data_IF_980584904610
#
_entry.id   IF_980584904610
#
_cell.length_a   1.000
_cell.length_b   1.000
_cell.length_c   1.000
_cell.angle_alpha   90.00
_cell.angle_beta   90.00
_cell.angle_gamma   90.00
#
_symmetry.space_group_name_H-M   'P 1'
#
loop_
_entity.id
_entity.type
_entity.pdbx_description
1 polymer ?
#
# COMPACT_ATOMS: atom_id res chain seq x y z
N UNK A 1 -22.46 -48.91 80.91
CA UNK A 1 -24.59 -48.90 81.84
C UNK A 1 -25.57 -48.59 80.78
N UNK A 2 -26.32 -49.60 80.54
CA UNK A 2 -27.57 -49.75 79.88
C UNK A 2 -27.61 -50.63 79.91
N UNK A 3 -29.47 -51.09 79.25
CA UNK A 3 -29.76 -52.73 79.06
C UNK A 3 -28.73 -53.32 77.62
N UNK A 4 -28.37 -54.51 78.18
CA UNK A 4 -27.28 -55.53 77.36
C UNK A 4 -25.68 -54.57 76.48
N UNK A 5 -25.69 -53.29 77.53
CA UNK A 5 -24.55 -52.47 77.48
C UNK A 5 -23.43 -53.59 77.69
N UNK A 6 -22.52 -53.72 77.08
CA UNK A 6 -21.13 -54.49 77.25
C UNK A 6 -19.50 -53.73 77.10
N UNK A 7 -18.50 -53.84 77.97
CA UNK A 7 -17.33 -53.47 77.66
C UNK A 7 -16.47 -54.69 78.19
N UNK A 8 -15.88 -55.33 77.00
CA UNK A 8 -15.35 -56.54 77.03
C UNK A 8 -13.83 -56.46 77.32
N UNK A 9 -13.31 -55.54 77.48
CA UNK A 9 -11.72 -55.09 78.20
C UNK A 9 -11.52 -54.13 78.45
N UNK A 10 -10.60 -54.51 79.96
CA UNK A 10 -10.45 -53.78 80.94
C UNK A 10 -10.71 -52.35 80.88
N UNK A 11 -10.69 -51.76 80.14
CA UNK A 11 -10.35 -49.90 79.93
C UNK A 11 -11.36 -49.44 78.78
N UNK A 12 -12.62 -50.23 78.76
CA UNK A 12 -13.53 -50.08 78.03
C UNK A 12 -14.71 -49.15 78.02
N UNK A 13 -15.47 -48.01 77.73
CA UNK A 13 -16.72 -47.11 77.93
C UNK A 13 -17.33 -48.20 77.76
N UNK A 14 -18.62 -48.47 77.80
CA UNK A 14 -20.19 -48.55 77.08
C UNK A 14 -21.24 -48.23 77.86
N UNK A 15 -21.88 -47.34 77.30
CA UNK A 15 -22.64 -46.62 77.72
C UNK A 15 -24.38 -46.20 76.66
N UNK A 16 -25.08 -47.15 76.83
CA UNK A 16 -26.71 -46.53 76.73
C UNK A 16 -27.22 -48.35 76.17
N UNK A 17 -28.28 -48.10 75.55
CA UNK A 17 -28.64 -49.81 75.30
C UNK A 17 -27.98 -50.57 74.53
N UNK A 18 -27.99 -51.99 74.40
CA UNK A 18 -27.37 -52.45 73.06
C UNK A 18 -25.69 -51.44 72.76
N UNK A 19 -25.18 -51.22 73.98
CA UNK A 19 -24.00 -50.38 73.39
C UNK A 19 -23.32 -51.83 73.72
N UNK A 20 -21.91 -51.44 72.85
CA UNK A 20 -20.86 -52.75 72.58
C UNK A 20 -19.59 -51.78 72.46
N UNK A 21 -18.68 -51.85 73.49
CA UNK A 21 -17.03 -51.52 73.09
C UNK A 21 -16.48 -52.85 73.35
N UNK A 22 -15.59 -53.15 72.34
CA UNK A 22 -14.58 -54.32 72.26
C UNK A 22 -13.37 -53.92 71.99
N UNK A 23 -13.12 -52.65 71.58
CA UNK A 23 -11.58 -52.51 71.01
C UNK A 23 -10.43 -52.64 72.17
N UNK A 24 -10.83 -52.39 73.01
CA UNK A 24 -9.42 -52.25 74.26
C UNK A 24 -8.97 -50.53 74.40
N UNK A 25 -9.27 -50.44 75.49
CA UNK A 25 -9.48 -48.22 75.93
C UNK A 25 -10.69 -47.80 74.60
N UNK A 26 -11.50 -48.52 74.56
CA UNK A 26 -12.79 -47.81 73.84
C UNK A 26 -13.98 -47.45 73.89
N UNK A 27 -14.64 -46.48 73.56
CA UNK A 27 -15.73 -45.71 73.74
C UNK A 27 -16.99 -45.75 73.27
N UNK A 28 -18.31 -46.58 73.84
CA UNK A 28 -19.25 -47.43 72.73
C UNK A 28 -20.68 -46.73 73.93
N UNK A 29 -20.90 -44.83 72.82
CA UNK A 29 -22.26 -44.43 74.10
C UNK A 29 -23.03 -43.96 72.93
N UNK A 30 -24.27 -44.40 73.15
CA UNK A 30 -25.23 -44.67 72.40
C UNK A 30 -26.41 -45.80 71.90
N UNK A 31 -27.53 -45.72 71.58
CA UNK A 31 -28.33 -47.02 71.54
C UNK A 31 -27.70 -47.30 70.48
N UNK A 32 -26.89 -49.37 70.78
CA UNK A 32 -26.73 -49.93 69.79
C UNK A 32 -24.86 -49.12 68.50
N UNK A 33 -24.65 -48.65 69.89
CA UNK A 33 -22.96 -48.17 69.33
C UNK A 33 -22.09 -48.76 69.51
N UNK A 34 -21.04 -48.95 68.88
CA UNK A 34 -20.34 -50.14 68.35
C UNK A 34 -18.66 -50.13 68.41
N UNK A 35 -17.79 -50.30 68.97
CA UNK A 35 -16.67 -50.40 68.57
C UNK A 35 -16.17 -51.84 68.51
N UNK A 36 -15.19 -52.19 67.45
CA UNK A 36 -15.45 -53.61 66.82
C UNK A 36 -13.62 -54.57 68.14
N UNK A 37 -13.55 -55.23 68.03
CA UNK A 37 -12.57 -56.18 68.56
C UNK A 37 -11.19 -55.43 68.00
N UNK A 38 -11.29 -54.48 66.75
CA UNK A 38 -9.95 -54.65 66.06
C UNK A 38 -9.73 -52.77 66.39
N UNK A 39 -10.94 -52.30 67.15
CA UNK A 39 -10.98 -50.63 66.98
C UNK A 39 -10.55 -50.43 68.24
N UNK A 40 -8.93 -50.13 69.08
CA UNK A 40 -8.49 -50.09 69.95
C UNK A 40 -8.47 -48.77 69.61
N UNK A 41 -8.71 -48.05 71.33
CA UNK A 41 -8.94 -46.54 71.59
C UNK A 41 -9.90 -45.60 70.49
N UNK A 42 -11.07 -46.92 69.91
CA UNK A 42 -12.11 -46.32 69.37
C UNK A 42 -12.92 -45.26 69.83
N UNK A 43 -14.01 -44.62 69.28
CA UNK A 43 -14.45 -43.37 70.00
C UNK A 43 -16.22 -43.52 69.31
N UNK A 44 -17.18 -44.44 69.21
CA UNK A 44 -18.01 -44.63 68.74
C UNK A 44 -19.61 -43.83 69.85
N UNK A 45 -19.97 -42.64 69.36
CA UNK A 45 -20.86 -41.64 70.21
C UNK A 45 -21.73 -41.30 69.29
N UNK A 46 -23.15 -41.85 69.70
CA UNK A 46 -24.55 -41.79 69.21
C UNK A 46 -25.20 -42.94 68.16
N UNK A 47 -26.53 -42.94 68.47
CA UNK A 47 -26.78 -44.57 67.99
C UNK A 47 -26.73 -44.71 66.92
N UNK A 48 -26.15 -46.15 67.24
CA UNK A 48 -25.65 -47.21 65.73
C UNK A 48 -24.40 -46.18 65.46
N UNK A 49 -23.79 -45.35 66.18
CA UNK A 49 -22.30 -44.92 65.69
C UNK A 49 -21.52 -46.61 65.85
N UNK A 50 -20.65 -46.73 64.77
CA UNK A 50 -19.76 -47.84 64.84
C UNK A 50 -18.55 -47.18 64.28
N UNK A 51 -17.40 -47.64 64.99
CA UNK A 51 -15.85 -47.93 64.97
C UNK A 51 -15.61 -49.53 64.47
N UNK A 52 -14.98 -49.33 63.57
CA UNK A 52 -14.41 -50.93 63.10
C UNK A 52 -13.52 -51.33 63.56
N UNK A 53 -12.44 -49.61 63.34
CA UNK A 53 -10.95 -50.22 62.78
C UNK A 53 -9.83 -49.29 64.26
N UNK A 54 -8.72 -49.42 64.54
CA UNK A 54 -7.59 -48.68 65.24
C UNK A 54 -8.09 -47.48 65.36
N UNK A 55 -7.98 -46.44 66.37
CA UNK A 55 -7.90 -44.93 66.48
C UNK A 55 -8.92 -44.48 65.51
N UNK A 56 -10.20 -45.18 65.60
CA UNK A 56 -11.69 -44.35 64.58
C UNK A 56 -12.27 -43.30 65.85
N UNK A 57 -12.87 -43.01 64.78
CA UNK A 57 -13.75 -41.86 66.04
C UNK A 57 -15.00 -41.76 64.81
N UNK A 58 -16.36 -41.79 65.41
CA UNK A 58 -17.39 -42.12 64.90
C UNK A 58 -18.89 -40.81 65.70
N UNK A 59 -18.58 -39.88 65.48
CA UNK A 59 -19.91 -39.12 66.34
C UNK A 59 -21.08 -38.55 65.52
N UNK A 60 -22.08 -39.29 66.25
CA UNK A 60 -23.05 -38.95 65.49
C UNK A 60 -24.22 -40.25 65.08
N UNK A 61 -25.83 -39.73 64.99
CA UNK A 61 -26.27 -41.47 64.55
C UNK A 61 -26.01 -41.65 63.47
N UNK A 62 -25.99 -43.05 63.54
CA UNK A 62 -25.54 -43.83 62.06
C UNK A 62 -24.13 -43.96 61.50
N UNK A 63 -23.03 -42.98 61.95
CA UNK A 63 -22.11 -42.77 61.71
C UNK A 63 -21.14 -44.24 61.57
N UNK A 64 -20.33 -44.41 60.47
CA UNK A 64 -19.45 -45.69 60.44
C UNK A 64 -17.73 -44.59 59.92
N UNK A 65 -17.16 -45.38 60.95
CA UNK A 65 -15.28 -45.45 61.15
C UNK A 65 -14.70 -46.59 60.76
N UNK A 66 -14.79 -46.46 59.49
CA UNK A 66 -14.60 -48.13 58.90
C UNK A 66 -13.52 -48.11 58.32
N UNK A 67 -12.41 -46.89 58.37
CA UNK A 67 -10.95 -46.69 58.11
C UNK A 67 -9.75 -47.12 59.56
N UNK A 68 -8.51 -47.28 59.19
CA UNK A 68 -8.04 -47.08 60.29
C UNK A 68 -7.54 -45.44 60.28
N UNK A 69 -7.53 -45.01 61.78
CA UNK A 69 -6.70 -43.21 61.73
C UNK A 69 -8.23 -42.46 61.23
N UNK A 70 -9.35 -42.70 61.21
CA UNK A 70 -10.58 -42.52 60.41
C UNK A 70 -11.51 -41.63 61.09
N UNK A 71 -12.42 -40.41 61.06
CA UNK A 71 -13.57 -39.66 61.83
C UNK A 71 -14.10 -39.65 60.50
N UNK A 72 -15.71 -39.84 61.23
CA UNK A 72 -16.96 -39.96 60.77
C UNK A 72 -17.23 -39.19 61.82
N UNK A 73 -17.90 -37.72 61.60
CA UNK A 73 -18.87 -36.73 62.25
C UNK A 73 -19.77 -36.58 61.65
N UNK A 74 -20.99 -36.13 62.49
CA UNK A 74 -22.68 -36.21 61.82
C UNK A 74 -23.46 -37.22 61.18
N UNK A 75 -24.57 -37.21 61.46
CA UNK A 75 -25.40 -38.14 60.95
C UNK A 75 -25.52 -38.72 59.51
N UNK A 76 -24.87 -40.26 59.75
CA UNK A 76 -24.81 -41.22 58.51
C UNK A 76 -23.24 -40.51 57.89
N UNK A 77 -22.69 -39.85 58.70
CA UNK A 77 -21.33 -39.57 57.84
C UNK A 77 -20.27 -40.92 57.83
N UNK A 78 -19.43 -41.47 56.75
CA UNK A 78 -19.04 -42.56 56.22
C UNK A 78 -17.44 -42.10 56.00
N UNK A 79 -16.41 -42.45 56.68
CA UNK A 79 -15.05 -42.41 56.33
C UNK A 79 -14.13 -44.19 56.69
N UNK A 80 -14.21 -44.23 55.27
CA UNK A 80 -13.63 -45.30 54.81
C UNK A 80 -14.49 -46.29 54.70
N UNK A 81 -13.87 -47.86 54.21
CA UNK A 81 -14.79 -49.09 53.18
C UNK A 81 -15.04 -50.06 54.33
N UNK A 82 -16.53 -50.30 54.28
CA UNK A 82 -16.47 -51.70 54.85
C UNK A 82 -15.91 -52.86 55.04
N UNK A 83 -15.59 -53.48 55.64
CA UNK A 83 -14.16 -54.56 55.37
C UNK A 83 -13.00 -54.40 54.85
N UNK A 84 -12.83 -53.09 54.60
CA UNK A 84 -11.23 -52.56 54.24
C UNK A 84 -10.31 -51.70 54.82
N UNK A 85 -10.18 -52.36 55.80
CA UNK A 85 -8.82 -51.48 56.64
C UNK A 85 -7.67 -50.53 56.30
N UNK A 86 -7.49 -51.36 55.16
CA UNK A 86 -6.48 -50.27 53.93
C UNK A 86 -6.81 -48.87 53.53
N UNK A 87 -8.04 -48.75 53.47
CA UNK A 87 -8.81 -47.39 53.08
C UNK A 87 -8.76 -46.92 54.53
N UNK A 88 -7.77 -46.21 54.52
CA UNK A 88 -7.54 -45.86 55.51
C UNK A 88 -7.24 -43.82 55.60
N UNK A 89 -7.54 -43.38 56.94
CA UNK A 89 -6.94 -42.18 57.30
C UNK A 89 -7.97 -41.02 56.68
N UNK A 90 -9.46 -41.55 56.53
CA UNK A 90 -10.52 -40.70 55.81
C UNK A 90 -10.84 -39.71 56.91
N UNK A 91 -11.10 -38.67 56.60
CA UNK A 91 -12.09 -37.55 57.11
C UNK A 91 -13.72 -37.38 56.85
N UNK A 92 -14.27 -37.43 57.17
CA UNK A 92 -15.68 -37.48 57.23
C UNK A 92 -16.62 -36.55 57.50
N UNK A 93 -16.82 -35.31 57.74
CA UNK A 93 -17.61 -34.18 58.58
C UNK A 93 -18.56 -33.75 57.68
N UNK A 94 -19.83 -33.88 58.48
CA UNK A 94 -20.89 -33.44 58.06
C UNK A 94 -22.58 -34.57 57.85
N UNK A 95 -23.58 -33.96 57.84
CA UNK A 95 -24.75 -35.28 57.68
C UNK A 95 -24.31 -36.08 56.03
N UNK A 96 -24.74 -37.07 56.17
CA UNK A 96 -24.10 -37.85 54.63
C UNK A 96 -22.89 -37.80 53.81
N UNK A 97 -21.65 -37.32 55.21
CA UNK A 97 -20.54 -36.85 54.31
C UNK A 97 -19.47 -38.18 53.98
N UNK A 98 -19.07 -38.80 53.00
CA UNK A 98 -18.67 -39.86 52.65
C UNK A 98 -17.16 -39.49 52.58
N UNK A 99 -16.15 -39.95 52.76
CA UNK A 99 -14.90 -40.05 52.85
C UNK A 99 -14.17 -41.20 52.59
N UNK A 100 -14.23 -41.90 51.51
CA UNK A 100 -13.93 -43.32 50.97
C UNK A 100 -13.17 -43.83 49.89
N UNK A 101 -12.34 -42.69 49.84
CA UNK A 101 -11.09 -43.44 48.77
C UNK A 101 -10.41 -43.81 49.32
N UNK A 102 -9.59 -43.03 50.47
CA UNK A 102 -8.24 -43.01 51.26
C UNK A 102 -7.49 -42.33 51.02
N UNK A 103 -7.07 -41.68 52.54
CA UNK A 103 -6.41 -40.29 53.22
C UNK A 103 -7.77 -39.57 52.52
N UNK A 104 -9.01 -39.36 52.51
CA UNK A 104 -9.73 -38.39 51.81
C UNK A 104 -10.69 -37.55 52.53
N UNK A 105 -10.77 -36.13 52.24
CA UNK A 105 -11.37 -35.30 53.42
C UNK A 105 -12.80 -34.39 52.66
N UNK A 106 -13.99 -35.48 53.18
CA UNK A 106 -15.43 -34.64 52.84
C UNK A 106 -16.11 -33.59 53.96
N UNK A 107 -15.80 -32.91 53.37
CA UNK A 107 -16.42 -31.82 55.22
C UNK A 107 -17.63 -31.06 54.42
N UNK A 108 -19.06 -31.63 54.93
CA UNK A 108 -19.86 -30.33 54.35
C UNK A 108 -21.32 -31.16 53.93
N UNK A 109 -22.26 -31.08 54.31
CA UNK A 109 -23.48 -32.10 54.00
C UNK A 109 -23.65 -32.57 52.85
N UNK A 110 -23.83 -34.06 52.55
CA UNK A 110 -23.56 -34.93 51.71
C UNK A 110 -22.12 -34.89 50.87
N UNK A 111 -21.31 -34.05 51.19
CA UNK A 111 -19.64 -34.05 50.65
C UNK A 111 -19.65 -35.67 50.21
N UNK A 112 -18.51 -35.94 49.10
CA UNK A 112 -18.48 -36.77 48.85
C UNK A 112 -16.86 -37.23 48.53
N UNK A 113 -15.91 -37.61 49.07
CA UNK A 113 -14.15 -37.63 48.75
C UNK A 113 -14.24 -39.00 48.59
N UNK A 114 -14.27 -39.79 47.21
CA UNK A 114 -14.34 -41.19 46.81
C UNK A 114 -13.39 -42.08 46.00
N UNK A 115 -12.47 -40.37 45.56
CA UNK A 115 -10.82 -40.86 44.61
C UNK A 115 -9.93 -41.30 46.11
N UNK A 116 -8.85 -41.77 45.96
CA UNK A 116 -7.82 -41.20 46.47
C UNK A 116 -7.19 -40.55 46.78
N UNK A 117 -6.91 -39.80 48.30
CA UNK A 117 -6.24 -38.66 48.54
C UNK A 117 -7.52 -37.61 47.92
N UNK A 118 -8.51 -37.76 48.01
CA UNK A 118 -9.70 -36.99 47.04
C UNK A 118 -10.06 -35.75 48.22
N UNK A 119 -10.05 -34.64 47.89
CA UNK A 119 -10.95 -33.32 49.02
C UNK A 119 -12.28 -32.72 48.61
N UNK A 120 -13.03 -33.20 48.98
CA UNK A 120 -14.38 -32.52 49.12
C UNK A 120 -14.62 -31.38 50.05
N UNK A 121 -15.00 -30.17 49.71
CA UNK A 121 -15.40 -29.41 51.10
C UNK A 121 -16.55 -28.93 50.64
N UNK A 122 -17.76 -28.29 51.14
CA UNK A 122 -18.88 -27.68 51.06
C UNK A 122 -20.10 -28.62 50.66
N UNK A 123 -21.48 -28.13 50.60
CA UNK A 123 -22.63 -28.88 50.52
C UNK A 123 -22.54 -29.64 49.11
N UNK A 124 -23.09 -31.34 48.54
CA UNK A 124 -22.85 -31.59 47.78
C UNK A 124 -21.56 -31.34 47.24
N UNK A 125 -20.39 -31.39 47.55
CA UNK A 125 -18.81 -31.86 46.52
C UNK A 125 -18.64 -32.87 46.29
N UNK A 126 -18.25 -33.31 45.55
CA UNK A 126 -17.80 -34.61 44.90
C UNK A 126 -16.56 -34.62 44.24
N UNK A 127 -15.87 -35.03 44.95
CA UNK A 127 -14.28 -35.59 44.12
C UNK A 127 -14.23 -37.00 44.17
N UNK A 128 -13.88 -37.63 42.93
CA UNK A 128 -14.49 -38.79 42.76
C UNK A 128 -12.66 -39.41 41.85
N UNK A 129 -12.36 -38.51 41.64
CA UNK A 129 -11.14 -38.38 40.64
C UNK A 129 -9.92 -39.51 41.45
N UNK A 130 -8.52 -39.57 41.54
CA UNK A 130 -7.95 -39.87 42.53
C UNK A 130 -7.25 -38.19 42.37
N UNK A 131 -6.77 -37.91 43.80
CA UNK A 131 -6.06 -36.79 43.66
C UNK A 131 -6.73 -35.23 43.52
N UNK A 132 -8.23 -35.65 43.23
CA UNK A 132 -8.78 -34.26 43.13
C UNK A 132 -9.58 -33.57 44.61
N UNK A 133 -9.93 -32.35 43.84
CA UNK A 133 -10.47 -31.33 44.74
C UNK A 133 -11.56 -30.85 44.38
N UNK A 134 -12.62 -30.44 45.62
CA UNK A 134 -13.97 -29.70 44.96
C UNK A 134 -14.56 -29.34 46.32
N UNK A 135 -13.95 -28.42 46.00
CA UNK A 135 -14.35 -27.31 47.33
C UNK A 135 -15.88 -26.12 47.03
N UNK A 136 -16.74 -25.82 47.41
CA UNK A 136 -18.47 -24.96 47.03
C UNK A 136 -18.90 -25.69 47.09
N UNK A 137 -20.00 -25.10 46.63
CA UNK A 137 -21.37 -25.98 46.50
C UNK A 137 -21.63 -27.01 44.98
N UNK A 138 -21.79 -27.91 45.31
CA UNK A 138 -22.11 -29.12 43.78
C UNK A 138 -20.89 -29.17 42.95
N UNK A 139 -20.22 -28.92 42.81
CA UNK A 139 -18.94 -29.62 42.58
C UNK A 139 -18.74 -31.00 42.24
N UNK A 140 -18.66 -31.23 40.74
CA UNK A 140 -18.01 -32.75 40.32
C UNK A 140 -17.15 -32.82 39.78
N UNK A 141 -15.95 -33.37 40.58
CA UNK A 141 -14.42 -33.40 39.68
C UNK A 141 -14.05 -34.94 40.04
N UNK A 142 -14.29 -35.65 38.58
CA UNK A 142 -14.17 -37.36 38.28
C UNK A 142 -12.75 -37.26 37.78
N UNK A 143 -12.24 -36.38 37.02
CA UNK A 143 -10.93 -35.96 36.59
C UNK A 143 -9.73 -36.33 37.91
N UNK A 144 -9.02 -37.39 37.33
CA UNK A 144 -7.68 -37.42 38.10
C UNK A 144 -7.12 -36.08 38.44
N UNK A 145 -6.12 -36.12 39.34
CA UNK A 145 -5.38 -34.62 39.75
C UNK A 145 -5.60 -33.35 38.88
N UNK A 146 -7.05 -33.18 39.60
CA UNK A 146 -7.83 -32.08 38.93
C UNK A 146 -9.11 -31.45 39.68
N UNK A 147 -9.56 -30.12 39.76
CA UNK A 147 -9.57 -29.15 40.75
C UNK A 147 -10.34 -27.89 40.71
N UNK A 148 -11.65 -28.12 40.98
CA UNK A 148 -13.20 -27.11 41.11
C UNK A 148 -12.91 -26.06 42.82
N UNK A 149 -13.14 -24.87 42.44
CA UNK A 149 -13.68 -23.68 43.40
C UNK A 149 -14.35 -22.98 42.70
N UNK A 150 -15.39 -23.14 43.37
CA UNK A 150 -16.53 -22.27 42.91
C UNK A 150 -18.14 -22.82 43.39
N UNK A 151 -18.98 -23.32 42.35
CA UNK A 151 -20.61 -23.26 42.85
C UNK A 151 -21.08 -23.28 41.38
N UNK A 152 -22.07 -24.41 40.59
CA UNK A 152 -21.43 -25.68 40.34
C UNK A 152 -20.04 -25.69 39.21
N UNK A 153 -19.25 -26.45 39.50
CA UNK A 153 -18.53 -26.89 38.28
C UNK A 153 -18.48 -28.20 38.01
N UNK A 154 -18.34 -28.80 36.79
CA UNK A 154 -18.11 -30.38 36.94
C UNK A 154 -16.58 -30.41 35.63
N UNK A 155 -15.88 -31.05 36.06
CA UNK A 155 -14.57 -31.28 35.20
C UNK A 155 -14.72 -32.51 35.47
N UNK A 156 -14.46 -33.78 34.13
CA UNK A 156 -13.80 -34.79 34.22
C UNK A 156 -12.47 -35.10 32.96
N UNK A 157 -12.01 -33.98 33.00
CA UNK A 157 -10.85 -34.25 32.13
C UNK A 157 -9.75 -34.35 33.02
N UNK A 158 -8.64 -34.96 33.45
CA UNK A 158 -7.36 -35.40 33.67
C UNK A 158 -6.57 -34.30 33.93
N UNK A 159 -5.91 -33.51 34.83
CA UNK A 159 -4.82 -32.72 34.90
C UNK A 159 -5.66 -30.75 34.84
N UNK A 160 -7.03 -30.95 35.30
CA UNK A 160 -7.56 -29.92 34.66
C UNK A 160 -8.31 -29.13 36.55
N UNK A 161 -8.51 -27.53 35.68
CA UNK A 161 -8.24 -26.75 36.62
C UNK A 161 -9.95 -25.95 36.77
N UNK A 162 -10.53 -25.37 37.11
CA UNK A 162 -11.60 -24.23 37.72
C UNK A 162 -11.77 -23.71 38.75
N UNK A 163 -11.51 -22.39 38.42
CA UNK A 163 -12.05 -21.07 39.24
C UNK A 163 -12.82 -20.44 38.27
N UNK A 164 -13.87 -20.57 39.56
CA UNK A 164 -15.47 -20.00 39.13
C UNK A 164 -16.74 -21.37 39.06
N UNK A 165 -17.74 -20.25 38.14
CA UNK A 165 -19.31 -21.22 38.65
C UNK A 165 -19.62 -21.64 37.32
N UNK A 166 -20.73 -22.49 37.18
CA UNK A 166 -21.16 -23.10 36.43
C UNK A 166 -20.49 -23.03 34.74
N UNK A 167 -18.83 -23.74 35.22
CA UNK A 167 -18.25 -24.42 34.28
C UNK A 167 -18.17 -26.17 33.67
N UNK A 168 -18.08 -26.28 32.59
CA UNK A 168 -17.92 -28.14 32.28
C UNK A 168 -16.79 -28.01 31.32
N UNK A 169 -16.08 -29.08 32.40
CA UNK A 169 -14.29 -29.33 31.60
C UNK A 169 -13.93 -30.59 31.43
N UNK A 170 -14.49 -31.21 30.40
CA UNK A 170 -14.19 -32.51 30.06
C UNK A 170 -12.58 -32.51 28.94
N UNK A 171 -12.28 -31.70 28.86
CA UNK A 171 -10.94 -32.07 28.61
C UNK A 171 -9.83 -31.81 29.08
N UNK A 172 -8.80 -32.36 29.28
CA UNK A 172 -7.42 -32.80 29.32
C UNK A 172 -6.65 -30.89 29.70
N UNK A 173 -5.38 -31.09 30.93
CA UNK A 173 -5.22 -30.12 30.84
C UNK A 173 -5.40 -28.93 30.63
N UNK A 174 -6.37 -28.48 31.09
CA UNK A 174 -7.38 -27.52 30.52
C UNK A 174 -7.64 -26.21 32.07
N UNK A 175 -7.83 -25.26 31.81
CA UNK A 175 -7.66 -24.39 33.34
C UNK A 175 -8.64 -23.40 32.56
N UNK A 176 -9.58 -23.23 33.59
CA UNK A 176 -10.99 -22.15 33.70
C UNK A 176 -10.82 -20.82 34.56
N UNK A 177 -10.85 -19.97 34.41
CA UNK A 177 -11.16 -18.66 35.36
C UNK A 177 -12.17 -18.04 34.97
N UNK A 178 -13.57 -18.37 35.18
CA UNK A 178 -14.64 -17.47 34.51
C UNK A 178 -15.81 -18.49 35.53
N UNK A 179 -16.69 -17.89 34.07
CA UNK A 179 -18.01 -18.77 34.80
C UNK A 179 -18.54 -18.77 33.46
N UNK A 180 -19.65 -19.74 33.30
CA UNK A 180 -20.19 -20.55 32.16
C UNK A 180 -19.47 -20.63 31.11
N UNK A 181 -18.46 -21.28 31.76
CA UNK A 181 -17.61 -21.58 30.19
C UNK A 181 -17.90 -23.30 30.30
N UNK A 182 -18.12 -23.60 29.09
CA UNK A 182 -17.56 -24.64 28.27
C UNK A 182 -16.81 -25.02 27.63
N UNK A 183 -15.63 -26.05 27.35
CA UNK A 183 -14.67 -26.07 26.95
C UNK A 183 -14.28 -27.74 26.13
N UNK A 184 -14.14 -27.29 24.99
CA UNK A 184 -13.71 -27.73 24.04
C UNK A 184 -12.81 -29.03 23.50
N UNK A 185 -11.28 -28.13 24.21
CA UNK A 185 -10.00 -28.51 23.60
C UNK A 185 -9.38 -28.28 24.76
N UNK A 186 -8.37 -29.84 25.11
CA UNK A 186 -7.46 -30.16 25.62
C UNK A 186 -6.01 -29.10 25.93
N UNK A 187 -5.19 -29.11 26.93
CA UNK A 187 -4.30 -28.14 26.83
C UNK A 187 -4.64 -26.45 26.71
N UNK A 188 -6.24 -26.05 26.90
CA UNK A 188 -6.36 -24.76 26.92
C UNK A 188 -6.36 -23.54 27.78
N UNK A 189 -5.94 -22.52 27.78
CA UNK A 189 -6.94 -21.55 29.14
C UNK A 189 -7.76 -20.91 28.73
N UNK A 190 -8.68 -20.62 29.40
CA UNK A 190 -10.34 -20.23 29.56
C UNK A 190 -10.76 -18.87 30.17
N UNK A 191 -10.20 -17.80 29.78
CA UNK A 191 -10.09 -16.20 30.88
C UNK A 191 -11.68 -15.88 30.50
N UNK A 192 -11.94 -15.44 31.57
CA UNK A 192 -13.67 -14.51 31.60
C UNK A 192 -14.82 -15.62 31.70
N UNK A 193 -16.07 -15.09 31.74
CA UNK A 193 -17.18 -14.81 31.92
C UNK A 193 -17.73 -15.38 30.58
N UNK A 194 -17.81 -16.62 30.62
CA UNK A 194 -18.50 -17.01 29.03
C UNK A 194 -17.83 -17.67 27.22
N UNK A 195 -16.42 -17.20 28.16
CA UNK A 195 -15.58 -17.68 26.87
C UNK A 195 -15.78 -19.02 26.34
N UNK A 196 -15.53 -19.27 25.02
CA UNK A 196 -15.18 -20.18 24.45
C UNK A 196 -13.69 -20.36 23.82
N UNK A 197 -13.54 -21.69 23.93
CA UNK A 197 -12.19 -21.80 23.06
C UNK A 197 -12.46 -22.60 22.02
N UNK A 198 -11.74 -22.85 21.06
CA UNK A 198 -11.64 -23.25 19.66
C UNK A 198 -10.16 -24.34 19.24
N UNK A 199 -10.04 -25.31 18.59
CA UNK A 199 -9.46 -25.56 17.93
C UNK A 199 -8.04 -24.88 17.63
N UNK A 200 -6.70 -24.93 18.19
CA UNK A 200 -5.52 -24.07 17.61
C UNK A 200 -5.17 -24.25 16.19
N UNK A 201 -4.84 -23.40 15.32
CA UNK A 201 -5.06 -23.43 13.98
C UNK A 201 -3.59 -23.19 13.83
N UNK A 202 -3.06 -23.84 12.75
CA UNK A 202 -1.54 -23.61 12.65
C UNK A 202 -1.78 -22.26 11.30
N UNK A 203 -1.10 -21.49 11.30
CA UNK A 203 -0.68 -20.37 10.62
C UNK A 203 1.16 -20.39 10.54
N UNK A 204 1.38 -20.74 9.41
CA UNK A 204 2.87 -20.25 8.77
C UNK A 204 2.90 -19.34 8.25
N UNK A 205 2.28 -17.74 7.75
CA UNK A 205 2.05 -17.26 7.02
C UNK A 205 1.24 -16.53 6.44
N UNK A 206 1.64 -15.17 5.31
CA UNK A 206 0.70 -15.21 4.67
C UNK A 206 1.00 -14.29 2.64
N UNK A 207 0.31 -13.91 2.12
CA UNK A 207 0.60 -13.54 0.73
C UNK A 207 0.35 -12.44 0.41
N UNK A 208 1.18 -11.02 0.61
CA UNK A 208 0.42 -9.73 0.52
C UNK A 208 0.72 -9.68 -0.70
N UNK A 209 0.16 -8.61 -1.80
CA UNK A 209 0.72 -8.27 -3.30
C UNK A 209 1.55 -9.22 -3.46
N UNK A 210 1.33 -10.64 -3.65
CA UNK A 210 2.59 -11.25 -4.69
C UNK A 210 3.66 -12.21 -3.65
N UNK A 211 3.58 -11.44 -2.19
CA UNK A 211 5.27 -11.14 -1.74
C UNK A 211 4.39 -12.22 -0.22
N UNK A 212 5.17 -13.60 -0.30
CA UNK A 212 4.57 -14.52 0.64
C UNK A 212 5.60 -13.84 2.19
N UNK A 213 5.27 -13.78 3.25
CA UNK A 213 5.40 -13.88 4.57
C UNK A 213 5.53 -14.74 5.31
N UNK A 214 6.41 -15.67 5.70
CA UNK A 214 6.40 -16.41 7.05
C UNK A 214 6.61 -15.88 8.60
N UNK A 215 5.48 -16.74 9.50
CA UNK A 215 5.25 -16.56 10.60
C UNK A 215 6.18 -17.21 11.64
N UNK A 216 6.57 -16.59 12.56
CA UNK A 216 7.48 -17.48 13.71
C UNK A 216 6.18 -18.06 14.97
N UNK A 217 6.35 -19.03 15.34
CA UNK A 217 5.45 -19.68 16.43
C UNK A 217 3.88 -19.84 15.77
N UNK A 218 3.99 -20.58 14.96
CA UNK A 218 2.93 -21.19 13.86
C UNK A 218 1.58 -21.85 14.66
N UNK A 219 1.96 -22.25 16.00
CA UNK A 219 0.36 -22.89 16.68
C UNK A 219 -0.01 -24.37 16.09
N UNK A 220 0.21 -25.03 17.39
CA UNK A 220 -0.68 -26.70 16.72
C UNK A 220 -2.04 -26.90 17.51
N UNK A 221 -2.31 -27.75 17.04
CA UNK A 221 -3.69 -28.08 17.88
C UNK A 221 -3.28 -28.78 19.50
N UNK A 222 -2.28 -29.49 19.42
CA UNK A 222 -1.70 -30.30 20.35
C UNK A 222 -1.39 -29.13 21.78
N UNK A 223 -1.46 -27.82 21.26
CA UNK A 223 -0.91 -26.90 22.18
C UNK A 223 -1.91 -26.15 23.30
N UNK A 224 -3.30 -26.53 22.76
CA UNK A 224 -4.49 -25.55 23.01
C UNK A 224 -4.37 -24.17 22.76
N UNK A 225 -5.17 -23.36 23.35
CA UNK A 225 -5.18 -22.28 23.12
C UNK A 225 -5.61 -21.21 24.87
N UNK A 226 -5.10 -20.41 24.50
CA UNK A 226 -5.51 -18.74 25.50
C UNK A 226 -6.81 -18.19 24.99
N UNK A 227 -7.76 -18.27 25.67
CA UNK A 227 -9.10 -17.57 25.21
C UNK A 227 -9.50 -16.97 26.13
N UNK A 228 -10.19 -15.50 25.64
CA UNK A 228 -10.67 -14.29 26.66
C UNK A 228 -11.47 -13.65 26.28
N UNK A 229 -12.66 -14.41 25.34
CA UNK A 229 -13.68 -14.51 24.80
C UNK A 229 -14.51 -15.27 24.33
N UNK A 230 -15.44 -14.48 23.42
CA UNK A 230 -15.98 -15.59 22.50
C UNK A 230 -16.70 -14.58 21.36
N UNK A 231 -17.10 -15.24 20.35
CA UNK A 231 -17.35 -14.52 18.89
C UNK A 231 -18.87 -13.03 19.19
N UNK A 232 -18.19 -12.14 18.82
CA UNK A 232 -19.02 -10.71 19.16
C UNK A 232 -19.33 -10.50 20.67
N UNK A 233 -18.45 -10.96 21.64
CA UNK A 233 -17.93 -10.67 23.14
C UNK A 233 -16.32 -11.01 23.17
N UNK A 234 -15.84 -10.10 22.09
CA UNK A 234 -14.08 -10.36 22.88
C UNK A 234 -13.83 -9.38 23.74
N UNK A 235 -12.75 -9.52 24.46
CA UNK A 235 -12.36 -8.59 25.13
C UNK A 235 -11.09 -8.38 24.72
N UNK A 236 -10.78 -6.61 25.02
CA UNK A 236 -9.26 -5.99 25.11
C UNK A 236 -8.83 -6.90 25.98
N UNK A 237 -7.08 -6.90 25.54
CA UNK A 237 -6.19 -7.32 26.35
C UNK A 237 -4.99 -5.94 26.58
N UNK A 238 -5.25 -5.31 27.74
CA UNK A 238 -4.67 -4.28 27.90
C UNK A 238 -3.47 -4.46 29.00
N UNK A 239 -2.77 -2.73 28.95
CA UNK A 239 -1.22 -3.03 29.45
C UNK A 239 -0.67 -4.54 28.86
N UNK A 240 -0.35 -4.26 27.37
CA UNK A 240 0.58 -4.93 26.87
C UNK A 240 1.56 -4.32 26.33
N UNK A 241 2.85 -4.31 26.65
CA UNK A 241 3.88 -3.65 26.63
C UNK A 241 4.37 -4.01 25.12
N UNK A 242 5.04 -3.41 24.37
CA UNK A 242 5.79 -3.58 23.10
C UNK A 242 6.70 -4.65 23.13
N UNK A 243 5.66 -5.62 22.21
CA UNK A 243 6.58 -6.70 21.45
C UNK A 243 7.37 -6.64 20.78
N UNK A 244 8.87 -7.57 20.86
CA UNK A 244 9.93 -7.63 20.35
C UNK A 244 9.45 -7.83 18.41
N UNK A 245 9.96 -7.15 17.40
CA UNK A 245 9.64 -6.80 16.07
C UNK A 245 10.76 -7.53 15.28
N UNK A 246 10.96 -9.08 15.20
CA UNK A 246 11.73 -9.54 14.84
C UNK A 246 10.89 -10.81 13.93
N UNK A 247 12.36 -11.66 12.90
CA UNK A 247 11.66 -12.67 11.92
C UNK A 247 10.89 -14.12 13.28
N UNK A 248 11.58 -13.66 14.39
CA UNK A 248 11.69 -15.28 15.27
C UNK A 248 10.55 -14.86 16.27
N UNK A 249 10.11 -13.24 16.19
CA UNK A 249 9.40 -13.02 17.78
C UNK A 249 8.08 -13.71 17.75
N UNK A 250 7.83 -13.72 19.18
CA UNK A 250 6.35 -14.79 19.20
C UNK A 250 5.54 -13.51 20.13
N UNK A 251 5.96 -12.67 20.71
CA UNK A 251 5.76 -11.47 21.56
C UNK A 251 4.18 -11.07 20.82
N UNK A 252 3.12 -10.81 21.83
CA UNK A 252 2.19 -9.70 21.05
C UNK A 252 2.20 -8.43 20.71
N UNK A 253 1.93 -7.95 20.06
CA UNK A 253 1.97 -6.48 19.22
C UNK A 253 0.89 -5.71 20.05
N UNK A 254 1.38 -4.73 20.43
CA UNK A 254 0.38 -3.35 20.80
C UNK A 254 -0.06 -2.43 20.14
N UNK A 255 -0.73 -2.04 20.72
CA UNK A 255 -1.40 -0.71 19.54
C UNK A 255 -0.65 0.78 18.50
N UNK A 256 0.74 0.88 19.69
CA UNK A 256 1.34 2.06 19.45
C UNK A 256 2.35 1.24 18.13
N UNK A 257 2.51 0.11 18.01
CA UNK A 257 3.56 -0.83 17.00
C UNK A 257 2.77 -0.63 15.77
N UNK A 258 1.50 -0.62 15.84
CA UNK A 258 1.01 -0.83 14.71
C UNK A 258 0.53 0.42 14.23
N UNK A 259 0.22 1.45 15.17
CA UNK A 259 0.39 2.89 14.63
C UNK A 259 1.35 3.39 14.12
N UNK A 260 2.74 3.06 14.65
CA UNK A 260 3.49 3.46 13.94
C UNK A 260 3.95 2.66 12.52
N UNK A 261 3.70 1.86 12.13
CA UNK A 261 3.63 1.12 11.03
C UNK A 261 3.18 1.78 10.12
N UNK A 262 1.61 1.94 10.38
CA UNK A 262 0.46 2.77 9.76
C UNK A 262 0.92 4.16 9.41
N UNK A 263 1.59 5.38 9.99
CA UNK A 263 2.23 6.69 10.05
C UNK A 263 3.61 6.17 8.97
N UNK A 264 4.48 5.10 9.02
CA UNK A 264 5.44 4.85 7.66
C UNK A 264 4.71 4.41 6.68
N UNK A 265 3.45 3.94 6.43
CA UNK A 265 2.74 4.15 5.38
C UNK A 265 2.20 5.33 5.12
N UNK A 266 2.04 6.03 5.73
CA UNK A 266 1.32 7.04 5.72
C UNK A 266 1.96 8.42 4.89
N UNK A 267 3.46 7.98 5.15
CA UNK A 267 4.50 8.65 4.85
C UNK A 267 4.72 8.52 3.57
N UNK A 268 4.53 7.38 3.37
CA UNK A 268 5.27 6.75 1.64
C UNK A 268 4.44 7.29 1.07
N UNK A 269 2.84 7.03 1.11
CA UNK A 269 1.91 7.58 0.43
C UNK A 269 2.12 8.97 -0.17
N UNK A 270 2.79 10.04 0.94
CA UNK A 270 2.89 11.66 0.53
C UNK A 270 4.09 11.67 -0.29
N UNK A 271 5.16 10.48 -0.16
CA UNK A 271 6.06 10.54 -1.00
C UNK A 271 5.84 10.51 -2.32
N UNK A 272 5.03 8.85 -2.47
CA UNK A 272 4.26 8.86 -4.26
C UNK A 272 3.74 9.71 -4.66
N UNK A 273 2.49 11.09 -3.96
CA UNK A 273 2.18 11.88 -4.12
C UNK A 273 2.76 12.92 -5.14
N UNK A 274 4.09 13.08 -4.15
CA UNK A 274 5.02 14.70 -4.44
C UNK A 274 5.83 13.57 -5.61
N UNK A 275 5.85 12.78 -5.68
CA UNK A 275 6.53 12.42 -7.10
C UNK A 275 6.06 12.24 -7.94
N UNK A 276 5.00 11.73 -7.85
CA UNK A 276 3.91 12.27 -9.22
C UNK A 276 3.48 13.29 -9.58
N UNK A 277 3.13 14.56 -8.36
CA UNK A 277 3.15 15.90 -8.71
C UNK A 277 4.21 16.39 -9.30
N UNK A 278 6.14 16.22 -8.98
CA UNK A 278 7.15 16.67 -9.73
C UNK A 278 7.02 16.11 -11.03
N UNK A 279 6.51 15.06 -11.13
CA UNK A 279 7.03 14.42 -12.58
C UNK A 279 5.72 14.78 -13.50
N UNK A 280 4.44 15.15 -13.44
CA UNK A 280 3.72 15.98 -14.01
C UNK A 280 4.41 17.15 -14.28
N UNK A 281 4.57 17.82 -13.22
CA UNK A 281 5.44 19.45 -13.27
C UNK A 281 6.88 19.36 -14.14
N UNK A 282 7.13 18.46 -14.70
CA UNK A 282 8.69 17.86 -14.61
C UNK A 282 8.20 17.59 -16.60
N UNK A 283 7.31 17.58 -16.78
CA UNK A 283 6.81 17.11 -18.24
C UNK A 283 6.17 18.52 -18.53
N UNK A 284 6.18 19.30 -17.76
CA UNK A 284 5.14 20.56 -18.05
C UNK A 284 3.72 20.49 -18.90
N UNK A 285 3.72 21.82 -19.44
CA UNK A 285 2.32 22.01 -19.92
C UNK A 285 1.07 22.11 -19.29
N UNK A 286 0.29 20.66 -19.72
CA UNK A 286 -1.32 20.71 -18.46
C UNK A 286 -1.04 19.36 -18.22
N UNK A 287 0.21 18.79 -18.00
CA UNK A 287 0.48 17.61 -17.21
C UNK A 287 -0.41 17.73 -15.93
N UNK A 288 -0.98 16.28 -15.13
CA UNK A 288 -1.44 16.26 -13.82
C UNK A 288 -1.21 14.86 -13.45
N UNK A 289 -0.82 15.00 -11.66
CA UNK A 289 -1.14 13.04 -11.36
C UNK A 289 -2.20 13.56 -10.47
N UNK A 290 -3.04 12.58 -10.78
CA UNK A 290 -4.55 11.98 -9.65
C UNK A 290 -3.64 11.16 -8.74
N UNK A 291 -3.81 11.42 -7.03
CA UNK A 291 -2.90 10.72 -5.92
C UNK A 291 -4.51 10.04 -5.65
N UNK A 292 -5.71 9.97 -6.16
CA UNK A 292 -6.16 9.02 -5.49
C UNK A 292 -6.38 7.94 -6.44
N UNK A 293 -6.11 7.79 -7.75
CA UNK A 293 -6.27 7.04 -8.86
C UNK A 293 -4.83 6.59 -8.88
N UNK A 294 -3.70 6.96 -8.66
CA UNK A 294 -1.98 6.94 -8.86
C UNK A 294 -2.02 7.10 -10.75
N UNK A 295 -3.17 7.60 -11.28
CA UNK A 295 -2.29 7.77 -12.77
C UNK A 295 -2.04 9.12 -13.22
N UNK A 296 -1.11 9.42 -13.73
CA UNK A 296 -0.31 10.36 -14.23
C UNK A 296 -0.84 10.63 -16.07
N UNK A 297 -1.82 12.16 -15.67
CA UNK A 297 -2.00 12.46 -17.67
C UNK A 297 -1.08 13.50 -18.14
N UNK A 298 -0.43 13.05 -19.15
CA UNK A 298 0.37 13.68 -19.92
C UNK A 298 -0.29 14.50 -20.60
N UNK A 299 -0.15 16.39 -20.28
CA UNK A 299 -0.98 16.84 -21.85
C UNK A 299 0.38 17.74 -21.77
N UNK A 300 1.19 17.85 -23.00
CA UNK A 300 2.60 18.99 -23.56
C UNK A 300 1.74 19.53 -24.72
N UNK A 301 2.16 20.85 -24.59
CA UNK A 301 1.68 21.88 -25.68
C UNK A 301 2.92 22.60 -26.31
N UNK A 302 2.70 22.17 -27.40
CA UNK A 302 4.01 22.08 -28.51
C UNK A 302 3.78 23.24 -29.71
N UNK A 303 4.23 24.25 -30.26
CA UNK A 303 3.61 24.55 -31.64
C UNK A 303 2.16 24.43 -31.56
N UNK A 304 1.52 24.97 -30.72
CA UNK A 304 -0.09 24.86 -30.52
C UNK A 304 -0.91 24.39 -30.77
N UNK A 305 -0.17 22.91 -30.57
CA UNK A 305 -0.87 21.61 -30.42
C UNK A 305 -0.65 21.25 -29.30
N UNK A 306 -1.63 19.94 -28.70
CA UNK A 306 -1.42 19.31 -27.72
C UNK A 306 -0.58 17.52 -27.38
N UNK A 307 -0.17 17.41 -27.03
CA UNK A 307 0.36 15.81 -27.54
C UNK A 307 0.56 14.78 -25.62
N UNK A 308 0.01 14.08 -25.75
CA UNK A 308 -0.42 12.82 -24.77
C UNK A 308 1.02 12.05 -24.45
N UNK A 309 2.51 11.89 -24.76
CA UNK A 309 3.72 12.02 -24.76
C UNK A 309 4.57 13.08 -25.88
N UNK A 310 5.74 12.62 -24.91
CA UNK A 310 6.86 12.99 -24.99
C UNK A 310 7.71 12.89 -26.75
N UNK A 311 7.63 11.66 -27.44
CA UNK A 311 7.83 11.73 -28.38
C UNK A 311 7.23 12.20 -29.29
N UNK A 312 5.87 12.11 -29.41
CA UNK A 312 5.20 12.92 -30.53
C UNK A 312 5.45 14.36 -30.55
N UNK A 313 5.63 14.64 -28.98
CA UNK A 313 6.18 16.24 -29.09
C UNK A 313 6.84 16.75 -29.88
N UNK A 314 8.32 15.86 -29.69
CA UNK A 314 9.26 15.88 -30.43
C UNK A 314 9.46 15.62 -32.14
N UNK A 315 8.73 14.70 -32.46
CA UNK A 315 7.97 14.30 -33.53
C UNK A 315 7.89 15.48 -34.32
N UNK A 316 6.80 16.38 -33.59
CA UNK A 316 5.93 17.14 -33.99
C UNK A 316 7.05 18.51 -34.43
N UNK A 317 8.02 19.02 -33.19
CA UNK A 317 9.05 19.99 -33.68
C UNK A 317 9.98 19.57 -34.81
N UNK A 318 10.68 18.37 -35.00
CA UNK A 318 11.38 17.50 -35.61
C UNK A 318 10.83 17.87 -37.17
N UNK A 319 9.44 17.46 -37.29
CA UNK A 319 8.77 17.67 -38.22
C UNK A 319 8.93 19.06 -38.91
N UNK A 320 8.70 20.43 -38.13
CA UNK A 320 8.57 21.56 -38.21
C UNK A 320 9.70 22.23 -38.47
N UNK A 321 11.01 21.88 -38.13
CA UNK A 321 12.20 22.37 -37.92
C UNK A 321 12.80 22.24 -38.93
N UNK A 322 12.69 20.71 -39.71
CA UNK A 322 13.03 20.50 -40.74
C UNK A 322 12.24 20.48 -42.48
N UNK A 323 11.71 21.19 -42.41
CA UNK A 323 10.69 22.22 -43.52
C UNK A 323 11.60 23.00 -44.49
N UNK A 324 12.33 23.55 -44.08
CA UNK A 324 12.94 24.66 -44.60
C UNK A 324 11.82 25.36 -45.49
N UNK A 325 12.20 26.29 -46.63
CA UNK A 325 11.08 26.92 -47.32
C UNK A 325 11.22 27.48 -48.81
N UNK A 326 10.45 27.85 -48.84
CA UNK A 326 10.16 27.61 -50.80
C UNK A 326 11.03 28.80 -51.32
N UNK A 327 12.21 29.08 -52.58
CA UNK A 327 12.81 30.18 -53.38
C UNK A 327 11.83 29.66 -54.88
N UNK A 328 11.84 30.81 -55.37
CA UNK A 328 11.27 31.02 -56.55
C UNK A 328 11.72 32.16 -57.01
N UNK A 329 12.31 32.33 -58.12
CA UNK A 329 12.34 33.61 -59.21
C UNK A 329 11.50 33.56 -60.21
N UNK A 330 11.20 34.58 -60.65
CA UNK A 330 10.53 35.18 -61.78
C UNK A 330 9.23 34.37 -62.19
N UNK A 331 8.34 34.12 -60.97
CA UNK A 331 6.98 33.15 -61.75
C UNK A 331 7.75 31.68 -61.52
N UNK A 332 8.91 31.26 -61.40
CA UNK A 332 9.29 29.60 -61.68
C UNK A 332 8.76 29.15 -60.69
N UNK A 333 8.84 27.76 -60.66
CA UNK A 333 8.69 26.62 -59.85
C UNK A 333 9.46 26.82 -58.52
N UNK A 334 9.00 27.00 -57.06
CA UNK A 334 9.94 26.98 -55.95
C UNK A 334 10.39 26.12 -55.68
N UNK A 335 11.69 25.87 -55.29
CA UNK A 335 12.81 25.07 -55.05
C UNK A 335 12.91 25.04 -53.32
N UNK A 336 12.63 24.00 -52.65
CA UNK A 336 12.48 23.84 -51.11
C UNK A 336 13.56 23.67 -50.65
N UNK A 337 14.78 25.19 -49.92
CA UNK A 337 15.86 25.25 -49.53
C UNK A 337 15.45 24.58 -48.19
N UNK A 338 16.16 23.66 -47.79
CA UNK A 338 16.12 22.46 -46.65
C UNK A 338 16.87 23.47 -45.39
N UNK A 339 16.76 23.38 -44.54
CA UNK A 339 17.45 23.92 -43.33
C UNK A 339 18.59 23.73 -42.87
N UNK A 340 19.95 24.70 -43.47
CA UNK A 340 21.30 24.59 -43.30
C UNK A 340 21.42 24.97 -45.15
N UNK A 341 20.96 24.53 -45.92
CA UNK A 341 21.30 24.79 -47.45
C UNK A 341 21.82 26.04 -47.09
N UNK A 342 22.68 26.54 -48.86
CA UNK A 342 23.09 27.52 -49.12
C UNK A 342 22.46 28.18 -50.53
N UNK A 343 22.13 29.24 -50.79
CA UNK A 343 21.68 29.59 -51.99
C UNK A 343 22.31 30.70 -52.44
N UNK A 344 23.29 30.43 -53.52
CA UNK A 344 24.25 31.39 -53.81
C UNK A 344 23.29 32.35 -55.21
N UNK A 345 23.56 33.74 -55.19
CA UNK A 345 23.05 34.66 -56.35
C UNK A 345 23.96 34.90 -56.96
N UNK A 346 24.33 34.63 -58.06
CA UNK A 346 25.71 34.82 -58.36
C UNK A 346 25.24 36.22 -59.92
N UNK A 347 26.23 36.95 -60.44
CA UNK A 347 25.64 38.05 -61.09
C UNK A 347 25.42 37.13 -62.65
N UNK A 348 24.74 37.53 -63.46
CA UNK A 348 24.58 36.85 -65.15
C UNK A 348 25.59 37.67 -65.77
N UNK A 349 25.85 36.28 -66.70
CA UNK A 349 26.95 36.25 -67.49
C UNK A 349 27.07 37.49 -68.09
N UNK A 350 26.35 38.07 -68.42
CA UNK A 350 26.56 39.37 -69.16
C UNK A 350 27.50 40.46 -68.20
N UNK A 351 27.46 40.26 -66.44
CA UNK A 351 28.11 41.38 -65.91
C UNK A 351 27.74 42.51 -65.53
N UNK A 352 26.14 42.86 -66.25
CA UNK A 352 25.69 44.10 -65.85
C UNK A 352 24.90 44.70 -64.73
N UNK A 353 24.92 43.08 -63.86
CA UNK A 353 24.33 43.01 -62.63
C UNK A 353 25.36 42.74 -61.62
N UNK A 354 25.61 43.13 -60.38
CA UNK A 354 27.02 43.01 -59.67
C UNK A 354 26.24 42.33 -58.25
N UNK A 355 26.01 41.63 -57.83
CA UNK A 355 26.19 41.28 -56.27
C UNK A 355 26.82 40.95 -55.55
N UNK A 356 26.60 41.29 -54.80
CA UNK A 356 27.86 41.47 -53.51
C UNK A 356 26.95 40.98 -52.22
N UNK A 357 27.51 39.82 -50.99
CA UNK A 357 27.10 40.00 -49.63
C UNK A 357 28.13 40.51 -48.33
N UNK A 358 26.99 41.61 -47.65
CA UNK A 358 28.29 41.87 -46.43
C UNK A 358 28.45 40.24 -45.53
N UNK A 359 29.52 40.29 -45.32
CA UNK A 359 29.96 39.19 -44.75
C UNK A 359 29.09 38.74 -42.66
N UNK A 360 29.26 40.45 -42.72
CA UNK A 360 29.00 40.79 -41.21
C UNK A 360 26.99 40.51 -40.79
N UNK A 361 26.56 41.15 -41.68
CA UNK A 361 25.23 40.99 -41.55
C UNK A 361 24.21 40.06 -42.92
N UNK A 362 24.78 39.56 -43.95
CA UNK A 362 24.30 38.76 -44.59
C UNK A 362 23.75 39.23 -45.57
N UNK A 363 23.63 40.93 -45.72
CA UNK A 363 22.58 41.80 -46.30
C UNK A 363 23.53 41.56 -48.27
N UNK A 364 22.41 41.39 -49.07
CA UNK A 364 22.53 40.89 -50.13
C UNK A 364 22.31 42.57 -50.80
N UNK A 365 23.81 42.99 -51.51
CA UNK A 365 22.98 44.34 -52.22
C UNK A 365 23.24 43.85 -54.17
N UNK A 366 22.39 44.10 -54.65
CA UNK A 366 22.09 43.88 -56.15
C UNK A 366 21.91 45.60 -56.75
N UNK A 367 23.09 45.54 -57.46
CA UNK A 367 23.28 46.45 -58.28
C UNK A 367 23.93 46.88 -60.07
N UNK A 368 23.13 47.56 -60.78
CA UNK A 368 24.00 48.09 -62.20
C UNK A 368 24.90 47.81 -61.76
N UNK A 369 25.65 47.35 -62.85
CA UNK A 369 27.05 47.88 -63.02
C UNK A 369 27.23 49.57 -63.77
N UNK A 370 28.11 49.98 -63.47
CA UNK A 370 28.15 51.31 -64.26
C UNK A 370 28.58 51.81 -65.81
N UNK A 371 29.29 50.52 -66.28
CA UNK A 371 29.46 49.93 -67.02
C UNK A 371 28.77 48.86 -68.25
N UNK A 372 27.76 49.45 -68.44
CA UNK A 372 27.09 48.30 -69.15
C UNK A 372 27.56 47.61 -70.51
N UNK A 373 27.47 46.67 -70.57
CA UNK A 373 27.63 45.62 -71.94
C UNK A 373 26.06 44.95 -72.31
N UNK A 374 26.18 45.49 -73.49
CA UNK A 374 24.30 45.21 -73.99
C UNK A 374 24.96 45.20 -75.59
N UNK A 375 24.58 44.31 -76.79
CA UNK A 375 24.36 44.22 -77.89
C UNK A 375 23.56 45.15 -78.73
N UNK A 376 22.63 45.70 -77.94
CA UNK A 376 21.60 46.62 -78.48
C UNK A 376 20.80 47.34 -77.30
N UNK A 377 20.69 48.59 -77.47
CA UNK A 377 19.80 49.83 -76.84
C UNK A 377 18.73 50.09 -77.01
N UNK A 378 17.71 49.73 -76.52
CA UNK A 378 16.37 50.33 -77.92
C UNK A 378 15.72 51.76 -76.37
N UNK A 379 15.10 52.84 -76.99
CA UNK A 379 14.47 53.79 -76.60
C UNK A 379 14.10 54.61 -76.99
N UNK A 380 12.44 54.24 -77.32
CA UNK A 380 11.06 54.64 -78.46
C UNK A 380 11.93 53.99 -79.51
N UNK A 381 11.75 55.33 -80.71
CA UNK A 381 12.45 54.93 -81.73
C UNK A 381 13.61 55.01 -81.99
N UNK A 382 14.73 54.78 -80.85
CA UNK A 382 16.04 55.04 -81.27
C UNK A 382 16.70 53.61 -80.83
N UNK A 383 17.41 53.26 -81.45
CA UNK A 383 18.09 51.73 -81.65
C UNK A 383 19.62 52.42 -81.38
N UNK A 384 20.51 51.86 -80.22
CA UNK A 384 22.21 51.98 -80.10
C UNK A 384 22.86 50.39 -80.78
N UNK A 385 23.81 50.21 -81.48
CA UNK A 385 23.95 48.79 -81.86
C UNK A 385 25.18 48.81 -82.14
N UNK A 386 25.78 48.17 -82.60
CA UNK A 386 26.88 47.37 -82.91
C UNK A 386 27.23 48.17 -84.88
N UNK A 387 25.88 48.86 -85.42
CA UNK A 387 26.09 49.66 -86.77
C UNK A 387 26.06 51.07 -86.50
N UNK A 388 25.40 51.36 -85.42
CA UNK A 388 25.58 53.00 -84.66
C UNK A 388 24.44 53.02 -83.92
N UNK A 389 23.89 54.31 -84.24
CA UNK A 389 22.62 54.98 -83.80
C UNK A 389 21.74 55.09 -84.91
N UNK A 390 20.48 54.30 -84.44
CA UNK A 390 19.30 54.54 -85.44
C UNK A 390 17.79 55.57 -84.93
N UNK A 391 17.70 56.25 -85.68
CA UNK A 391 16.32 56.80 -84.98
C UNK A 391 15.40 56.79 -86.40
N UNK A 392 14.20 55.86 -86.09
CA UNK A 392 13.40 55.54 -86.74
C UNK A 392 11.83 56.39 -86.95
N UNK A 393 11.12 56.93 -87.69
CA UNK A 393 9.89 57.69 -87.26
C UNK A 393 9.78 59.25 -88.02
N UNK A 394 11.14 59.25 -88.22
CA UNK A 394 11.64 60.81 -89.16
C UNK A 394 10.52 60.73 -90.38
N UNK A 395 10.04 62.03 -90.46
CA UNK A 395 8.53 62.61 -91.95
C UNK A 395 9.40 62.34 -92.82
N UNK A 396 11.05 62.39 -93.38
CA UNK A 396 11.34 62.34 -94.40
C UNK A 396 12.38 60.67 -95.28
N UNK A 397 11.95 60.20 -93.67
CA UNK A 397 13.29 59.47 -93.26
C UNK A 397 14.12 59.10 -91.89
N UNK A 398 14.43 57.58 -91.88
CA UNK A 398 15.12 56.81 -90.42
C UNK A 398 16.81 57.63 -90.61
N UNK A 399 17.06 58.93 -89.87
CA UNK A 399 18.40 58.93 -89.11
C UNK A 399 19.14 58.01 -89.11
N UNK A 400 20.62 57.92 -89.36
CA UNK A 400 21.51 56.81 -88.53
C UNK A 400 22.72 57.10 -88.91
N UNK A 401 23.22 57.84 -87.45
CA UNK A 401 25.02 57.87 -87.00
C UNK A 401 25.45 56.50 -87.18
N UNK A 402 26.32 56.06 -87.99
CA UNK A 402 27.73 54.71 -87.94
C UNK A 402 28.79 54.89 -87.96
N UNK A 403 29.52 54.39 -88.21
CA UNK A 403 30.75 54.57 -88.33
C UNK A 403 31.02 55.31 -89.34
N UNK A 404 30.28 55.60 -90.64
CA UNK A 404 31.22 55.77 -92.07
C UNK A 404 30.35 56.86 -92.04
N UNK A 405 29.94 57.79 -90.88
CA UNK A 405 29.01 59.08 -91.10
C UNK A 405 27.59 59.42 -90.16
N UNK A 406 26.98 60.41 -90.54
CA UNK A 406 25.64 60.93 -90.32
C UNK A 406 24.82 60.84 -91.30
N UNK A 407 23.57 60.03 -91.66
CA UNK A 407 23.12 60.11 -92.73
C UNK A 407 21.49 60.51 -92.12
N UNK A 408 20.96 61.86 -92.57
CA UNK A 408 19.76 62.33 -91.74
C UNK A 408 18.64 61.90 -92.67
N UNK A 409 18.86 60.60 -93.66
CA UNK A 409 17.29 59.88 -94.01
C UNK A 409 16.59 60.96 -95.03
N UNK A 410 17.12 62.17 -95.44
CA UNK A 410 16.77 63.61 -95.96
C UNK A 410 15.49 64.03 -95.13
N UNK A 411 15.52 64.34 -93.68
CA UNK A 411 15.29 64.97 -93.23
C UNK A 411 16.09 66.20 -92.57
N UNK A 412 15.68 67.45 -92.25
CA UNK A 412 16.19 69.20 -92.10
C UNK A 412 16.90 68.69 -91.18
N UNK A 413 18.31 69.14 -91.02
CA UNK A 413 18.76 69.53 -89.75
C UNK A 413 19.03 71.29 -89.64
N UNK A 414 18.20 71.38 -88.98
CA UNK A 414 18.12 72.61 -88.38
C UNK A 414 19.07 73.13 -87.59
N UNK A 415 19.09 74.43 -86.92
CA UNK A 415 20.38 74.80 -86.16
C UNK A 415 21.55 74.45 -86.38
N UNK A 416 22.03 74.34 -87.58
CA UNK A 416 23.36 74.28 -87.61
C UNK A 416 24.28 75.43 -87.87
N UNK A 417 25.37 76.27 -86.85
CA UNK A 417 25.92 77.18 -86.80
C UNK A 417 26.88 77.12 -88.32
N UNK A 418 27.28 78.13 -88.87
CA UNK A 418 28.24 78.53 -89.56
C UNK A 418 29.66 77.54 -89.38
N UNK A 419 29.41 76.88 -90.63
CA UNK A 419 30.87 76.25 -90.66
C UNK A 419 32.53 76.94 -90.95
N UNK A 420 33.38 77.02 -89.84
CA UNK A 420 35.09 77.79 -89.94
C UNK A 420 35.73 77.19 -90.60
N UNK A 421 36.03 75.46 -90.34
CA UNK A 421 36.77 75.17 -90.70
C UNK A 421 36.30 74.22 -92.13
N UNK A 422 37.14 73.74 -92.97
CA UNK A 422 36.71 73.15 -94.25
C UNK A 422 36.05 72.21 -94.56
N UNK A 423 36.20 71.39 -92.96
CA UNK A 423 35.30 69.88 -92.71
C UNK A 423 34.03 70.18 -92.39
N UNK A 424 33.76 71.43 -91.55
CA UNK A 424 32.31 71.36 -90.96
C UNK A 424 31.21 71.51 -91.85
N UNK A 425 30.15 70.94 -91.80
CA UNK A 425 28.78 71.31 -92.21
C UNK A 425 28.43 72.91 -92.85
N UNK A 426 28.03 73.14 -94.31
CA UNK A 426 27.45 74.64 -94.57
C UNK A 426 25.83 74.43 -93.98
N UNK A 427 25.82 75.46 -93.70
CA UNK A 427 24.87 75.73 -93.56
C UNK A 427 24.01 76.69 -94.53
N UNK A 428 22.59 77.15 -94.58
CA UNK A 428 21.68 77.99 -95.61
C UNK A 428 22.14 78.91 -95.88
N UNK A 429 22.58 80.00 -94.54
CA UNK A 429 23.10 81.41 -94.34
C UNK A 429 24.43 81.26 -95.32
N UNK A 430 25.28 80.52 -95.11
CA UNK A 430 26.74 80.47 -95.36
C UNK A 430 26.36 80.42 -97.31
N UNK A 431 26.01 79.91 -97.81
CA UNK A 431 25.18 79.39 -98.83
C UNK A 431 24.78 80.96 -99.65
N UNK A 432 23.86 81.35 -98.81
CA UNK A 432 23.08 82.73 -99.13
C UNK A 432 24.31 84.04 -99.04
N UNK A 433 24.69 84.12 -98.42
CA UNK A 433 26.20 84.40 -98.22
C UNK A 433 27.02 84.40 -99.27
N UNK A 434 27.34 83.14 -99.33
CA UNK A 434 27.91 82.91 -100.98
C UNK A 434 27.51 83.80 -102.08
N UNK A 435 26.22 82.71 -102.35
CA UNK A 435 25.58 83.58 -103.27
C UNK A 435 25.48 85.02 -103.42
N UNK A 436 25.02 86.04 -102.57
CA UNK A 436 25.47 87.12 -102.09
C UNK A 436 26.53 88.00 -103.01
N UNK A 437 27.72 86.86 -102.50
CA UNK A 437 29.22 87.25 -102.28
C UNK A 437 29.49 87.24 -104.19
N UNK A 438 28.57 86.41 -104.82
CA UNK A 438 29.09 85.56 -106.03
C UNK A 438 28.23 86.95 -107.13
N UNK A 439 27.00 87.11 -106.79
CA UNK A 439 26.19 88.41 -107.22
C UNK A 439 27.01 88.90 -107.25
N UNK A 440 27.31 89.93 -106.40
CA UNK A 440 28.48 91.14 -105.95
C UNK A 440 29.82 91.11 -106.60
N UNK A 441 30.49 89.93 -107.12
CA UNK A 441 31.15 89.90 -107.74
C UNK A 441 31.49 90.04 -109.06
N UNK A 442 29.78 90.52 -109.83
CA UNK A 442 29.33 90.60 -110.96
C UNK A 442 29.23 89.32 -111.92
N UNK A 443 28.95 88.47 -111.21
CA UNK A 443 28.52 87.00 -112.17
C UNK A 443 27.18 87.11 -112.16
N UNK A 444 26.52 87.86 -113.61
CA UNK A 444 25.29 87.87 -113.44
C UNK A 444 24.94 86.79 -114.68
N UNK A 445 23.91 86.23 -114.49
CA UNK A 445 23.00 85.16 -115.65
C UNK A 445 22.14 86.15 -116.44
N UNK A 446 22.82 86.14 -117.55
CA UNK A 446 21.12 87.23 -118.91
C UNK A 446 20.59 86.27 -119.43
N UNK A 447 19.32 86.34 -119.44
CA UNK A 447 18.47 85.28 -121.11
C UNK A 447 18.97 86.17 -122.11
N UNK A 448 18.41 85.09 -122.86
CA UNK A 448 18.75 85.29 -124.00
C UNK A 448 18.24 87.21 -125.28
N UNK A 449 17.59 87.19 -124.29
CA UNK A 449 17.39 89.38 -124.65
C UNK A 449 18.24 90.05 -123.74
N UNK A 450 19.62 89.90 -122.94
CA UNK A 450 19.77 90.54 -122.14
C UNK A 450 19.62 91.17 -121.27
N UNK A 451 18.82 90.51 -120.17
CA UNK A 451 18.02 91.08 -119.36
C UNK A 451 18.75 89.90 -117.86
N UNK A 452 18.99 90.49 -116.79
CA UNK A 452 19.12 90.19 -115.82
C UNK A 452 18.27 89.38 -115.74
N UNK A 453 18.22 88.02 -115.12
CA UNK A 453 17.30 87.12 -114.76
C UNK A 453 17.65 86.99 -112.93
N UNK A 454 18.97 86.92 -112.30
CA UNK A 454 18.94 86.78 -110.81
C UNK A 454 19.97 87.58 -111.07
#
# INVERSE_FOLDING_TARGET
MGYSASATNGDDIAVGTRANANGGVSIAMGDGAKTSASAQNGVAIGTLANVANYNGVAIGPGTNAYGLYSLAEGSNAVAGVSGSASIANDIALGANAQATGGASIAEGTAAKATGYQAVAIGYSAQATGASSISVGNANVVSGANSGAFGDPTTISGTGSYSVGNNNTIANNNTFVVGNGVTTTQDNSVVLGNVSTDRPATTVTGNTINGTTYTYAGPGAAVYGVVSVGHVGAERQIINVAAGQVSSASTDAVNGSQLYAADTAITALGTTVTQLGNTTASALGGGSTYNSSTGQLTTVLNVGGNTYNNVNSALTAINTTASKGWNLSANGGTGVNIAPGATVDVSPGSSGNVTVSQNATNGNLTINTNPNLTATSVTTGNTVMNNTGVTITGGTNGTVRLTNTGLNNGGNTITNVANGVNSTDAVNVSQLDQQGTSLTNAGLNFTDAAGNTVH
#
